data_IF_677153423014
#
_entry.id   IF_677153423014
#
_cell.length_a   1.000
_cell.length_b   1.000
_cell.length_c   1.000
_cell.angle_alpha   90.00
_cell.angle_beta   90.00
_cell.angle_gamma   90.00
#
_symmetry.space_group_name_H-M   'P 1'
#
loop_
_entity.id
_entity.type
_entity.pdbx_description
1 polymer ?
#
# COMPACT_ATOMS: atom_id res chain seq x y z
N UNK A 1 7.36 4.56 -6.27
CA UNK A 1 6.28 3.99 -5.52
C UNK A 1 6.35 3.43 -3.92
N UNK A 2 7.23 2.92 -3.60
CA UNK A 2 7.44 2.40 -1.88
C UNK A 2 7.62 4.01 -1.18
N UNK A 3 8.26 4.74 -2.25
CA UNK A 3 8.48 6.08 -1.29
C UNK A 3 6.84 6.43 -0.64
N UNK A 4 6.27 6.21 -2.11
CA UNK A 4 5.11 7.28 -1.85
C UNK A 4 4.54 6.07 -0.82
N UNK A 5 4.23 4.63 -0.71
CA UNK A 5 3.51 4.20 0.52
C UNK A 5 3.97 4.67 1.54
N UNK A 6 5.39 4.67 2.24
CA UNK A 6 5.89 4.77 3.43
C UNK A 6 5.18 6.71 3.72
N UNK A 7 5.35 7.42 2.75
CA UNK A 7 4.47 8.94 2.70
C UNK A 7 2.97 8.56 3.42
N UNK A 8 2.31 8.04 2.69
CA UNK A 8 0.74 7.88 3.05
C UNK A 8 0.39 7.38 4.27
N UNK A 9 1.42 6.09 4.61
CA UNK A 9 1.43 5.35 5.62
C UNK A 9 1.92 6.60 7.13
N UNK A 10 3.15 6.77 7.28
CA UNK A 10 3.54 7.65 8.14
C UNK A 10 2.58 9.08 8.26
N UNK A 11 1.97 9.18 7.49
CA UNK A 11 0.81 10.60 7.62
C UNK A 11 -0.33 10.25 8.04
N UNK A 12 -0.78 9.03 7.78
CA UNK A 12 -1.99 8.10 9.10
C UNK A 12 -1.67 8.86 10.23
N UNK A 13 -3.21 9.24 10.81
CA UNK A 13 -2.95 10.09 12.23
C UNK A 13 -3.17 9.23 13.52
N UNK A 14 -3.74 8.12 13.30
CA UNK A 14 -3.82 7.30 14.31
C UNK A 14 -2.16 6.13 14.45
N UNK A 15 -1.36 6.40 13.16
CA UNK A 15 -0.06 6.26 13.51
C UNK A 15 0.38 7.04 13.83
N UNK A 16 0.38 7.89 13.58
CA UNK A 16 1.16 9.58 14.67
C UNK A 16 1.31 9.65 15.53
N UNK A 17 0.27 8.89 16.33
CA UNK A 17 -0.21 9.42 17.72
C UNK A 17 -0.11 8.06 18.19
N UNK A 18 0.25 7.13 17.62
CA UNK A 18 0.17 5.38 17.85
C UNK A 18 0.59 5.31 19.81
N UNK A 19 1.67 5.85 20.18
CA UNK A 19 2.57 5.53 21.54
C UNK A 19 1.00 6.74 22.83
N UNK A 20 0.37 7.70 21.90
CA UNK A 20 -0.07 7.96 23.17
C UNK A 20 -2.07 7.24 22.80
N UNK A 21 -2.16 6.28 21.98
CA UNK A 21 -3.43 5.90 21.52
C UNK A 21 -3.20 4.62 22.42
N UNK A 22 -1.89 4.18 22.47
CA UNK A 22 -1.52 2.73 23.02
C UNK A 22 -1.65 2.67 24.27
N UNK A 23 -1.15 4.03 25.01
CA UNK A 23 -1.19 4.45 26.24
C UNK A 23 -2.45 4.61 26.96
N UNK A 24 -3.46 5.52 26.49
CA UNK A 24 -4.65 5.68 26.33
C UNK A 24 -5.51 4.22 26.59
N UNK A 25 -5.59 3.65 25.93
CA UNK A 25 -6.48 1.86 25.72
C UNK A 25 -5.44 1.41 26.88
N UNK A 26 -4.16 1.19 27.58
CA UNK A 26 -3.74 0.34 28.63
C UNK A 26 -4.25 1.11 30.01
N UNK A 27 -4.70 2.15 30.17
CA UNK A 27 -4.96 3.57 31.12
C UNK A 27 -6.90 3.01 31.30
N UNK A 28 -7.43 2.52 30.43
CA UNK A 28 -8.62 1.80 30.32
C UNK A 28 -8.74 0.49 30.88
N UNK A 29 -7.50 0.15 30.30
CA UNK A 29 -7.99 -1.71 30.96
C UNK A 29 -7.90 -1.51 32.23
N UNK A 30 -7.01 -0.53 33.34
CA UNK A 30 -6.33 -0.74 34.67
C UNK A 30 -6.96 -0.60 35.84
N UNK A 31 -8.54 -0.03 35.16
CA UNK A 31 -9.25 0.11 36.36
C UNK A 31 -9.28 1.33 37.11
N UNK A 32 -8.32 2.14 36.82
CA UNK A 32 -7.80 3.60 37.04
C UNK A 32 -9.00 4.77 36.72
N UNK A 33 -9.90 5.58 37.42
CA UNK A 33 -10.52 6.34 36.78
C UNK A 33 -9.85 7.39 36.14
N UNK A 34 -10.25 6.90 34.67
CA UNK A 34 -9.00 7.88 33.98
C UNK A 34 -9.86 9.65 34.68
N UNK A 35 -9.47 10.55 35.09
CA UNK A 35 -9.61 11.71 34.42
C UNK A 35 -8.94 12.09 33.36
N UNK A 36 -10.57 11.95 32.28
CA UNK A 36 -10.24 12.78 31.13
C UNK A 36 -9.89 14.13 31.35
N UNK A 37 -9.04 14.64 31.05
CA UNK A 37 -8.21 15.91 31.14
C UNK A 37 -9.09 16.25 29.62
N UNK A 38 -9.61 17.51 29.00
CA UNK A 38 -10.39 18.15 27.83
C UNK A 38 -9.43 17.65 26.77
N UNK A 39 -7.77 18.27 26.93
CA UNK A 39 -7.03 18.03 26.01
C UNK A 39 -7.11 16.16 25.33
N UNK A 40 -7.65 15.34 25.83
CA UNK A 40 -7.40 14.04 25.32
C UNK A 40 -9.07 13.55 24.74
N UNK A 41 -9.75 14.40 25.21
CA UNK A 41 -11.38 14.49 24.60
C UNK A 41 -11.45 14.95 23.19
N UNK A 42 -10.76 16.03 23.07
CA UNK A 42 -10.38 16.86 21.71
C UNK A 42 -9.23 15.80 21.14
N UNK A 43 -8.10 15.00 21.27
CA UNK A 43 -7.73 14.49 20.45
C UNK A 43 -8.20 13.05 20.22
N UNK A 44 -9.43 12.34 21.14
CA UNK A 44 -10.05 11.19 20.47
C UNK A 44 -11.20 11.47 19.41
N UNK A 45 -11.47 13.00 19.51
CA UNK A 45 -12.67 13.23 18.82
C UNK A 45 -11.60 13.36 17.45
N UNK A 46 -10.69 13.99 17.29
CA UNK A 46 -9.66 14.22 16.07
C UNK A 46 -9.46 12.97 15.52
N UNK A 47 -9.21 11.81 16.42
CA UNK A 47 -8.79 10.31 15.96
C UNK A 47 -10.44 9.79 15.06
N UNK A 48 -11.36 10.11 15.73
CA UNK A 48 -12.64 9.08 15.25
C UNK A 48 -13.24 9.92 13.96
N UNK A 49 -12.90 11.26 13.79
CA UNK A 49 -12.82 12.21 12.38
C UNK A 49 -11.77 11.58 11.60
N UNK A 50 -10.77 11.29 11.44
CA UNK A 50 -9.26 10.93 11.32
C UNK A 50 -9.84 9.45 10.65
N UNK A 51 -10.63 8.49 11.18
CA UNK A 51 -10.85 7.14 10.78
C UNK A 51 -10.66 6.72 9.67
N UNK A 52 -11.61 7.53 9.12
CA UNK A 52 -11.71 7.02 7.62
C UNK A 52 -10.94 7.55 6.21
N UNK A 53 -10.33 9.18 6.72
CA UNK A 53 -8.98 9.43 5.48
C UNK A 53 -7.86 8.33 6.31
N UNK A 54 -7.70 7.84 7.25
CA UNK A 54 -6.76 6.88 7.78
C UNK A 54 -6.95 5.28 7.29
N UNK A 55 -8.17 5.01 6.94
CA UNK A 55 -8.03 3.91 6.18
C UNK A 55 -8.13 3.80 4.99
N UNK A 56 -8.56 5.06 4.57
CA UNK A 56 -7.99 5.52 2.73
C UNK A 56 -6.12 5.32 2.54
N UNK A 57 -5.72 6.90 3.12
CA UNK A 57 -4.07 6.54 3.26
C UNK A 57 -3.86 4.95 3.41
N UNK A 58 -4.14 3.94 4.38
CA UNK A 58 -3.92 2.55 4.63
C UNK A 58 -3.61 2.12 3.55
N UNK A 59 -5.22 2.11 2.39
CA UNK A 59 -5.68 1.54 1.20
C UNK A 59 -4.41 2.12 0.38
N UNK A 60 -4.35 2.70 0.15
CA UNK A 60 -3.57 3.21 -1.06
C UNK A 60 -1.95 2.95 -0.78
N UNK A 61 -1.42 2.87 0.51
CA UNK A 61 -0.11 2.63 0.72
C UNK A 61 0.23 1.27 0.52
N UNK A 62 -0.99 0.24 0.80
CA UNK A 62 -0.36 -0.88 0.40
C UNK A 62 -1.23 -1.18 -1.21
N UNK A 63 -1.99 -0.71 -0.87
CA UNK A 63 -1.79 -0.82 -2.84
C UNK A 63 -0.93 -0.45 -4.09
N UNK A 64 -0.15 0.62 -3.37
CA UNK A 64 1.03 1.13 -4.20
C UNK A 64 2.07 0.05 -3.81
N UNK A 65 2.17 -0.81 -2.15
CA UNK A 65 3.09 -1.74 -2.16
C UNK A 65 3.31 -3.07 -2.92
N UNK A 66 1.88 -3.68 -3.24
CA UNK A 66 1.65 -4.48 -3.54
C UNK A 66 2.12 -4.69 -5.16
N UNK A 67 1.88 -3.56 -5.79
CA UNK A 67 1.85 -3.11 -7.19
C UNK A 67 3.97 -2.67 -7.23
N UNK A 68 4.28 -2.51 -5.95
CA UNK A 68 6.05 -2.16 -6.60
C UNK A 68 6.96 -3.88 -6.24
N UNK A 69 6.03 -4.30 -5.51
CA UNK A 69 6.38 -5.99 -5.27
C UNK A 69 6.19 -6.50 -6.43
N UNK A 70 5.33 -6.32 -7.28
CA UNK A 70 5.25 -7.16 -8.90
C UNK A 70 6.03 -6.30 -9.52
N UNK A 71 6.26 -5.35 -9.46
CA UNK A 71 7.26 -4.33 -10.87
C UNK A 71 8.26 -4.64 -10.48
N UNK A 72 9.08 -5.43 -9.07
CA UNK A 72 10.06 -5.19 -8.48
C UNK A 72 10.71 -7.02 -8.97
N UNK A 73 9.44 -7.60 -9.46
CA UNK A 73 9.64 -9.13 -10.02
C UNK A 73 9.35 -8.85 -11.19
N UNK A 74 9.32 -7.87 -12.31
CA UNK A 74 9.33 -7.84 -13.43
C UNK A 74 7.51 -7.97 -13.95
N UNK A 75 6.95 -8.13 -13.31
CA UNK A 75 5.56 -8.21 -13.32
C UNK A 75 4.93 -6.43 -13.86
N UNK A 76 3.78 -7.17 -14.83
CA UNK A 76 2.70 -5.79 -15.28
C UNK A 76 1.69 -5.42 -14.59
N UNK A 77 2.01 -4.32 -13.94
CA UNK A 77 0.74 -4.14 -12.97
C UNK A 77 -0.59 -3.04 -13.54
N UNK A 78 -0.04 -2.53 -14.72
CA UNK A 78 -1.39 -1.88 -15.57
C UNK A 78 -1.77 -3.15 -16.22
N UNK A 79 -3.54 -2.46 -16.49
CA UNK A 79 -4.78 -3.39 -17.39
C UNK A 79 -4.67 -3.42 -18.61
N UNK A 80 -4.07 -4.74 -18.85
CA UNK A 80 -4.32 -5.07 -20.44
C UNK A 80 -5.20 -4.96 -21.07
N UNK A 81 -5.21 -3.81 -22.80
CA UNK A 81 -6.20 -3.87 -23.17
C UNK A 81 -6.98 -4.73 -23.95
N UNK A 82 -7.41 -6.23 -23.42
CA UNK A 82 -8.01 -7.00 -24.22
C UNK A 82 -9.09 -6.83 -26.08
N UNK A 83 -9.16 -5.34 -25.53
CA UNK A 83 -10.46 -4.39 -26.93
C UNK A 83 -9.70 -3.93 -27.83
N UNK A 84 -8.71 -3.95 -27.83
CA UNK A 84 -7.47 -3.61 -29.46
C UNK A 84 -8.14 -4.79 -30.11
N UNK A 85 -7.89 -4.14 -31.40
CA UNK A 85 -8.50 -5.08 -32.36
C UNK A 85 -6.96 -5.67 -32.44
N UNK A 86 -6.60 -6.87 -32.30
CA UNK A 86 -6.16 -7.52 -32.47
C UNK A 86 -6.00 -9.32 -31.52
N UNK A 87 -6.13 -9.58 -31.72
CA UNK A 87 -6.46 -11.43 -31.23
C UNK A 87 -5.28 -11.38 -30.00
N UNK A 88 -3.82 -10.78 -30.56
CA UNK A 88 -3.01 -11.09 -29.70
C UNK A 88 -3.61 -10.67 -28.58
N UNK A 89 -3.43 -9.56 -28.16
CA UNK A 89 -3.76 -8.50 -26.84
C UNK A 89 -5.38 -8.87 -25.89
N UNK A 90 -5.79 -10.17 -26.82
CA UNK A 90 -6.99 -10.53 -26.08
C UNK A 90 -6.75 -11.88 -25.13
N UNK A 91 -5.94 -12.87 -25.81
CA UNK A 91 -5.66 -13.57 -25.03
C UNK A 91 -4.39 -13.32 -23.72
N UNK A 92 -3.77 -12.22 -24.24
CA UNK A 92 -2.85 -11.95 -22.69
C UNK A 92 -3.42 -11.09 -21.80
N UNK A 93 -4.96 -10.41 -22.22
CA UNK A 93 -5.33 -9.51 -21.03
C UNK A 93 -6.35 -10.55 -20.56
N UNK A 94 -6.64 -12.02 -20.74
CA UNK A 94 -7.29 -12.54 -20.21
C UNK A 94 -6.52 -13.67 -19.24
N UNK A 95 -4.71 -13.61 -19.62
CA UNK A 95 -3.97 -14.62 -18.65
C UNK A 95 -4.14 -13.31 -17.84
N UNK A 96 -4.00 -11.88 -17.41
CA UNK A 96 -3.51 -11.14 -16.78
C UNK A 96 -4.45 -11.86 -15.68
N UNK A 97 -5.81 -11.49 -15.91
CA UNK A 97 -7.11 -11.52 -14.92
C UNK A 97 -6.73 -13.33 -14.00
N UNK A 98 -6.19 -14.29 -14.50
CA UNK A 98 -5.87 -15.32 -14.03
C UNK A 98 -4.74 -15.79 -12.99
N UNK A 99 -3.30 -14.94 -13.89
CA UNK A 99 -2.10 -14.28 -12.80
C UNK A 99 -1.29 -13.43 -13.76
N UNK A 100 -0.12 -13.21 -12.73
CA UNK A 100 0.71 -12.27 -13.03
C UNK A 100 1.64 -12.47 -14.64
N UNK A 101 1.28 -11.35 -15.14
CA UNK A 101 1.71 -11.42 -17.13
C UNK A 101 3.07 -10.70 -16.71
N UNK A 102 4.14 -11.34 -16.77
CA UNK A 102 5.39 -10.41 -17.06
C UNK A 102 5.83 -9.82 -18.27
N UNK A 103 6.88 -8.82 -17.73
CA UNK A 103 7.01 -7.83 -19.21
C UNK A 103 7.74 -8.38 -20.35
N UNK A 104 8.15 -9.61 -20.14
CA UNK A 104 9.04 -10.10 -21.47
C UNK A 104 8.09 -11.09 -21.76
N UNK A 105 7.39 -11.07 -21.30
CA UNK A 105 5.74 -12.50 -21.93
C UNK A 105 5.24 -11.27 -22.83
N UNK A 106 4.83 -9.84 -22.68
CA UNK A 106 4.16 -8.44 -23.01
C UNK A 106 4.87 -8.40 -24.24
N UNK A 107 6.45 -8.33 -23.98
CA UNK A 107 7.02 -7.72 -25.20
C UNK A 107 7.02 -8.56 -26.80
N UNK A 108 6.77 -10.30 -26.56
CA UNK A 108 6.45 -11.31 -27.63
C UNK A 108 5.33 -10.99 -27.93
N UNK A 109 4.34 -10.32 -27.69
CA UNK A 109 2.82 -9.62 -28.35
C UNK A 109 3.44 -8.38 -28.76
N UNK A 110 4.15 -7.62 -27.80
CA UNK A 110 4.27 -5.94 -28.85
C UNK A 110 5.44 -5.80 -28.12
N UNK A 111 6.66 -5.10 -29.14
CA UNK A 111 7.45 -4.65 -29.00
C UNK A 111 7.59 -3.40 -28.62
N UNK A 112 8.48 -2.80 -27.70
CA UNK A 112 8.47 -1.99 -26.87
C UNK A 112 8.85 -0.49 -28.22
N UNK A 113 7.74 0.43 -28.69
CA UNK A 113 7.63 1.07 -29.52
C UNK A 113 8.60 2.75 -28.36
N UNK A 114 9.08 3.60 -29.28
CA UNK A 114 9.67 5.11 -28.78
C UNK A 114 8.70 5.54 -29.71
N UNK A 115 8.43 6.77 -28.68
CA UNK A 115 7.49 7.90 -29.74
C UNK A 115 8.80 8.90 -30.80
N UNK A 116 8.44 9.07 -31.37
CA UNK A 116 9.66 9.95 -32.22
C UNK A 116 10.16 11.10 -31.57
N UNK A 117 9.57 11.71 -30.24
CA UNK A 117 10.06 12.87 -29.39
C UNK A 117 10.22 12.74 -28.18
N UNK A 118 11.49 11.70 -28.08
CA UNK A 118 11.98 11.27 -26.82
C UNK A 118 12.39 9.99 -25.96
N UNK A 119 13.19 9.69 -24.81
CA UNK A 119 12.94 7.90 -24.32
C UNK A 119 12.45 7.69 -24.18
N UNK A 120 10.74 8.26 -23.92
CA UNK A 120 9.62 7.30 -23.55
C UNK A 120 8.66 6.18 -23.93
N UNK A 121 9.30 5.12 -23.45
CA UNK A 121 9.17 3.81 -24.23
C UNK A 121 7.58 3.66 -24.12
N UNK A 122 6.72 3.20 -25.15
CA UNK A 122 5.27 2.93 -25.01
C UNK A 122 4.91 1.83 -25.19
N UNK A 123 3.98 1.47 -24.41
CA UNK A 123 3.13 0.31 -25.22
C UNK A 123 1.52 0.10 -25.15
N UNK A 124 1.10 -0.16 -26.40
CA UNK A 124 -0.20 0.40 -26.81
C UNK A 124 -1.34 -0.34 -26.34
N UNK A 125 -0.77 -1.57 -25.50
CA UNK A 125 -1.53 -3.11 -25.15
C UNK A 125 -2.35 -2.00 -23.33
N UNK A 126 -1.61 -1.10 -22.97
CA UNK A 126 -1.23 -0.73 -21.96
C UNK A 126 -2.34 0.15 -21.85
N UNK A 127 -3.44 -0.23 -20.46
CA UNK A 127 -4.88 0.97 -19.78
C UNK A 127 -3.61 2.24 -18.84
N UNK A 128 -4.44 3.48 -19.14
CA UNK A 128 -3.81 4.28 -17.99
C UNK A 128 -3.90 3.76 -16.64
N UNK A 129 -4.72 2.71 -16.62
CA UNK A 129 -5.07 2.15 -15.08
C UNK A 129 -4.72 0.89 -14.48
N UNK A 130 -4.52 0.72 -13.07
CA UNK A 130 -3.45 -0.66 -12.39
C UNK A 130 -4.98 -1.15 -12.08
N UNK A 131 -4.04 -2.63 -11.76
CA UNK A 131 -4.81 -3.36 -11.15
C UNK A 131 -5.32 -3.12 -10.17
N UNK A 132 -6.45 -3.61 -9.10
CA UNK A 132 -6.64 -3.07 -7.85
C UNK A 132 -6.34 -4.16 -6.97
N UNK A 133 -5.91 -3.44 -5.40
CA UNK A 133 -5.50 -3.95 -4.33
C UNK A 133 -6.53 -5.60 -4.01
N UNK A 134 -7.69 -5.44 -4.70
CA UNK A 134 -8.68 -6.60 -4.09
C UNK A 134 -7.95 -8.06 -5.40
N UNK A 135 -8.41 -7.43 -6.25
CA UNK A 135 -7.89 -8.22 -7.35
C UNK A 135 -6.96 -8.95 -6.70
N UNK A 136 -5.63 -8.21 -6.68
CA UNK A 136 -4.32 -8.47 -6.65
C UNK A 136 -4.05 -9.71 -4.84
N UNK A 137 -5.01 -9.09 -4.15
CA UNK A 137 -4.92 -9.69 -2.66
C UNK A 137 -5.80 -11.03 -2.54
N UNK A 138 -6.88 -11.24 -3.45
CA UNK A 138 -8.00 -12.34 -3.68
C UNK A 138 -7.27 -13.26 -4.65
N UNK A 139 -6.35 -13.14 -5.45
CA UNK A 139 -6.13 -14.45 -6.26
C UNK A 139 -4.85 -15.03 -5.88
N UNK A 140 -4.60 -15.97 -5.71
CA UNK A 140 -3.29 -17.04 -5.45
C UNK A 140 -2.34 -16.96 -5.93
N UNK A 141 -2.69 -16.65 -7.64
CA UNK A 141 -1.52 -17.13 -8.67
C UNK A 141 -0.83 -15.30 -8.04
N UNK A 142 -1.83 -14.22 -7.60
CA UNK A 142 -0.42 -13.10 -7.69
C UNK A 142 -0.02 -12.98 -6.00
N UNK A 143 -0.62 -14.03 -5.05
CA UNK A 143 -0.44 -13.65 -3.71
C UNK A 143 1.02 -14.53 -3.37
N UNK A 144 1.36 -15.41 -4.65
CA UNK A 144 2.37 -16.43 -4.37
C UNK A 144 3.89 -15.72 -4.41
N UNK A 145 3.38 -14.72 -5.41
CA UNK A 145 4.45 -13.25 -5.33
C UNK A 145 4.70 -12.63 -4.33
N UNK A 146 3.95 -12.29 -3.55
CA UNK A 146 3.80 -11.74 -2.02
C UNK A 146 4.07 -12.06 -0.57
N UNK A 147 5.18 -12.74 -1.16
CA UNK A 147 5.17 -13.61 0.15
C UNK A 147 5.59 -13.31 1.65
N UNK A 148 5.98 -11.45 1.78
CA UNK A 148 5.65 -11.16 2.90
C UNK A 148 4.22 -10.77 3.45
N UNK A 149 3.39 -11.05 2.67
CA UNK A 149 2.00 -10.56 3.09
C UNK A 149 1.48 -12.06 3.46
N UNK A 150 1.71 -12.62 4.93
CA UNK A 150 0.54 -13.69 5.35
C UNK A 150 -0.83 -13.20 5.14
N UNK A 151 -1.52 -14.35 5.35
CA UNK A 151 -2.89 -14.33 5.59
C UNK A 151 -3.31 -13.00 6.81
N UNK A 152 -2.45 -13.01 7.85
CA UNK A 152 -3.16 -12.04 8.71
C UNK A 152 -2.91 -10.97 8.19
N UNK A 153 -1.83 -10.70 7.85
CA UNK A 153 -1.54 -9.00 7.32
C UNK A 153 -2.18 -8.47 5.88
N UNK A 154 -2.96 -9.75 5.36
CA UNK A 154 -3.89 -9.48 4.13
C UNK A 154 -5.19 -9.24 4.59
N UNK A 155 -5.94 -9.63 5.30
CA UNK A 155 -6.98 -9.85 6.54
C UNK A 155 -7.03 -8.44 7.11
N UNK A 156 -6.15 -8.08 7.45
CA UNK A 156 -6.12 -6.62 8.15
C UNK A 156 -5.78 -5.40 6.91
N UNK A 157 -5.08 -5.68 6.05
CA UNK A 157 -5.36 -4.59 4.63
C UNK A 157 -6.33 -4.61 3.72
N UNK A 158 -7.46 -6.17 4.15
CA UNK A 158 -8.73 -6.12 3.30
C UNK A 158 -9.75 -5.32 4.40
N UNK A 159 -9.44 -5.27 5.67
CA UNK A 159 -10.47 -4.61 6.26
C UNK A 159 -10.18 -2.99 6.24
N UNK A 160 -9.48 -2.51 6.36
CA UNK A 160 -9.19 -1.11 5.94
C UNK A 160 -9.78 -0.51 3.98
N UNK A 161 -9.32 -1.56 3.55
CA UNK A 161 -9.97 -1.44 1.65
C UNK A 161 -11.74 -1.46 2.12
N UNK A 162 -12.01 -2.66 2.82
CA UNK A 162 -13.14 -1.98 3.05
C UNK A 162 -14.28 -1.04 3.91
N UNK A 163 -13.54 -0.91 4.62
CA UNK A 163 -13.57 0.83 5.23
C UNK A 163 -14.00 2.04 4.53
N UNK A 164 -12.66 2.02 3.71
CA UNK A 164 -12.85 3.05 2.47
C UNK A 164 -14.08 2.94 1.59
N UNK A 165 -14.33 1.86 1.18
CA UNK A 165 -15.34 1.13 0.55
C UNK A 165 -16.97 1.66 1.34
N UNK A 166 -16.74 1.54 2.58
CA UNK A 166 -17.93 2.00 3.01
C UNK A 166 -18.05 2.93 3.19
N UNK A 167 -17.50 4.53 2.95
CA UNK A 167 -17.45 6.37 2.57
C UNK A 167 -18.98 6.29 2.15
N UNK A 168 -19.91 5.54 1.87
CA UNK A 168 -21.35 5.66 1.81
C UNK A 168 -22.47 5.23 2.92
N UNK A 169 -22.10 4.63 3.15
CA UNK A 169 -22.53 4.23 4.50
C UNK A 169 -22.31 4.72 6.01
N UNK A 170 -21.02 5.65 6.33
CA UNK A 170 -21.03 6.19 7.38
C UNK A 170 -21.70 7.42 7.67
N UNK A 171 -22.85 6.82 8.05
CA UNK A 171 -23.49 8.35 8.56
C UNK A 171 -24.40 7.79 10.29
N UNK A 172 -23.58 6.65 10.59
CA UNK A 172 -23.84 6.51 11.85
C UNK A 172 -23.35 5.74 13.14
N UNK A 173 -22.16 6.17 14.10
CA UNK A 173 -22.46 5.21 15.55
C UNK A 173 -20.90 4.81 15.61
N UNK A 174 -20.66 3.82 15.17
CA UNK A 174 -19.53 2.63 15.04
C UNK A 174 -17.90 3.32 14.69
N UNK A 175 -17.65 4.23 14.97
CA UNK A 175 -16.04 4.80 13.79
C UNK A 175 -14.82 4.43 15.05
N UNK A 176 -15.36 3.90 16.30
CA UNK A 176 -13.89 3.73 16.99
C UNK A 176 -14.21 2.76 17.92
N UNK A 177 -14.06 1.39 17.50
CA UNK A 177 -13.84 0.43 18.64
C UNK A 177 -12.47 0.95 18.72
N UNK A 178 -12.37 1.18 20.30
CA UNK A 178 -10.86 1.26 20.85
C UNK A 178 -10.73 0.13 21.63
N UNK A 179 -10.06 -0.38 21.03
CA UNK A 179 -9.80 -1.90 21.90
C UNK A 179 -8.14 -2.37 21.72
N UNK A 180 -7.96 -3.22 22.49
CA UNK A 180 -6.15 -4.17 22.60
C UNK A 180 -6.45 -5.16 20.85
N UNK A 181 -6.95 -5.15 20.55
CA UNK A 181 -7.17 -6.18 18.94
C UNK A 181 -6.66 -4.64 18.24
N UNK A 182 -7.26 -3.67 18.31
CA UNK A 182 -6.98 -2.60 17.29
C UNK A 182 -5.13 -2.06 17.37
N UNK A 183 -4.79 -2.39 18.73
CA UNK A 183 -3.30 -1.72 19.09
C UNK A 183 -2.51 -2.83 18.48
N UNK A 184 -3.11 -4.26 18.67
CA UNK A 184 -2.30 -5.64 17.95
C UNK A 184 -2.29 -5.40 16.28
N UNK A 185 -3.24 -5.08 15.85
CA UNK A 185 -3.62 -4.54 14.60
C UNK A 185 -2.76 -3.64 13.94
N UNK A 186 -3.01 -2.27 15.00
CA UNK A 186 -1.57 -0.96 13.93
C UNK A 186 -0.42 -1.58 14.54
N UNK A 187 -0.05 -1.91 15.52
CA UNK A 187 1.57 -2.61 15.63
C UNK A 187 2.27 -3.62 14.55
N UNK A 188 1.14 -4.66 14.19
CA UNK A 188 1.70 -5.52 13.18
C UNK A 188 2.12 -4.93 11.06
N UNK A 189 0.61 -3.67 11.35
CA UNK A 189 1.21 -2.65 10.48
C UNK A 189 2.49 -1.93 9.97
N UNK A 190 2.63 -1.53 11.81
CA UNK A 190 4.00 -0.58 11.40
C UNK A 190 4.81 -1.56 11.42
N UNK A 191 5.03 -2.81 11.96
CA UNK A 191 5.83 -3.48 12.50
C UNK A 191 6.73 -4.04 10.55
N UNK A 192 5.49 -4.26 9.89
CA UNK A 192 4.97 -4.88 8.55
C UNK A 192 5.83 -3.53 7.60
N UNK A 193 5.48 -2.40 7.93
CA UNK A 193 6.00 -1.28 6.75
C UNK A 193 8.01 -1.10 7.26
N UNK A 194 7.59 -1.32 7.97
CA UNK A 194 9.42 -1.06 8.69
C UNK A 194 9.88 -2.40 8.37
N UNK A 195 9.59 -3.52 8.52
CA UNK A 195 10.15 -4.54 8.25
C UNK A 195 10.27 -5.01 6.43
N UNK A 196 9.28 -4.42 5.83
CA UNK A 196 9.02 -4.69 4.40
C UNK A 196 8.48 -3.47 3.45
N UNK A 197 8.74 -2.42 3.70
CA UNK A 197 8.26 -1.35 2.90
C UNK A 197 9.70 -0.17 3.13
N UNK A 198 10.23 0.18 4.39
CA UNK A 198 11.23 1.07 4.52
C UNK A 198 12.53 -0.05 4.07
N UNK A 199 12.64 -1.23 4.48
CA UNK A 199 13.67 -1.73 4.14
C UNK A 199 14.14 -1.91 2.94
N UNK A 200 12.95 -2.43 1.98
CA UNK A 200 13.16 -2.81 0.57
C UNK A 200 13.43 -1.33 -0.09
N UNK A 201 12.54 -0.45 0.28
CA UNK A 201 12.90 0.97 -0.25
C UNK A 201 14.85 1.41 -0.16
N UNK A 202 14.98 1.63 1.01
CA UNK A 202 16.50 1.70 1.69
C UNK A 202 17.73 1.04 1.23
N UNK A 203 17.48 -0.31 0.36
CA UNK A 203 18.15 -1.69 -0.34
C UNK A 203 17.65 -0.89 -1.98
N UNK A 204 17.29 -0.17 -2.22
CA UNK A 204 17.04 -0.44 -3.41
C UNK A 204 17.84 1.63 -3.53
N UNK A 205 17.67 2.40 -2.94
CA UNK A 205 18.15 3.66 -2.95
C UNK A 205 19.64 2.87 -2.96
N UNK A 206 20.08 2.24 -2.10
CA UNK A 206 21.61 1.80 -1.73
C UNK A 206 22.19 1.08 -3.07
N UNK A 207 21.46 0.28 -3.72
CA UNK A 207 21.87 -0.16 -5.04
C UNK A 207 21.84 0.70 -6.28
N UNK A 208 20.67 1.47 -6.38
CA UNK A 208 20.99 2.86 -6.96
C UNK A 208 22.26 3.38 -7.05
N UNK A 209 22.43 4.21 -5.86
CA UNK A 209 23.55 4.62 -5.43
C UNK A 209 24.63 4.00 -6.13
N UNK A 210 24.97 3.11 -6.03
CA UNK A 210 26.35 2.05 -6.15
C UNK A 210 26.51 2.11 -7.36
N UNK A 211 25.28 1.60 -8.34
CA UNK A 211 25.34 1.29 -9.63
C UNK A 211 25.69 2.43 -10.45
N UNK A 212 24.87 3.62 -10.27
CA UNK A 212 25.23 4.56 -11.09
C UNK A 212 25.69 6.18 -11.08
N UNK A 213 26.77 6.08 -9.27
CA UNK A 213 27.72 7.01 -8.55
C UNK A 213 26.83 8.64 -9.24
N UNK A 214 25.44 8.78 -9.07
CA UNK A 214 25.31 10.14 -9.50
C UNK A 214 24.91 11.28 -8.84
N UNK A 215 25.83 11.86 -8.97
CA UNK A 215 25.41 13.59 -7.80
C UNK A 215 23.92 14.15 -7.58
N UNK A 216 23.45 13.75 -8.48
CA UNK A 216 21.54 14.41 -8.51
C UNK A 216 21.04 13.40 -7.89
N UNK A 217 22.01 12.21 -7.62
CA UNK A 217 20.75 11.61 -5.98
C UNK A 217 21.51 11.46 -4.73
N UNK A 218 22.30 12.63 -4.34
CA UNK A 218 22.96 12.97 -2.72
C UNK A 218 21.96 13.23 -2.23
N UNK A 219 20.55 13.58 -2.46
CA UNK A 219 19.08 13.78 -1.70
C UNK A 219 18.84 12.75 -1.32
N UNK A 220 19.07 11.38 -1.83
CA UNK A 220 17.94 10.38 -1.65
C UNK A 220 18.21 9.81 -0.18
N UNK A 221 17.09 10.29 0.31
CA UNK A 221 17.68 9.69 2.07
C UNK A 221 17.18 8.24 2.31
N UNK A 222 17.74 7.75 2.93
CA UNK A 222 16.83 6.21 3.47
C UNK A 222 15.58 6.84 4.62
N UNK A 223 14.35 5.85 4.07
CA UNK A 223 13.46 6.28 5.06
C UNK A 223 13.94 6.18 6.20
N UNK A 224 13.57 6.97 7.84
CA UNK A 224 14.04 6.20 9.21
C UNK A 224 12.46 5.45 9.17
N UNK A 225 12.59 3.89 10.14
CA UNK A 225 11.30 3.63 10.66
C UNK A 225 11.03 4.10 11.62
N UNK A 226 9.64 3.64 11.60
CA UNK A 226 8.65 4.12 12.87
C UNK A 226 8.77 3.91 13.71
N UNK A 227 8.78 4.70 14.78
CA UNK A 227 8.98 4.23 16.15
C UNK A 227 7.48 4.19 16.64
N UNK A 228 7.75 3.22 17.59
CA UNK A 228 6.26 2.68 18.88
C UNK A 228 6.49 3.35 20.11
#
# INVERSE_FOLDING_TARGET
MLYFCYRNFRNVKIIENFTFFKNLVNEMQSDSMIAFKDENESLLALLAHEHLNDSIKISISFENYVKAALLNQGFVVHKIDGNINNKKYKVISKKQNDEPVSINDLKLYEPFSTQDIGTQYYIKSLKNYTLGLDFILDSPNYMQYLKEIDQKIKDIINNFYRLRNMLHFTTGGNLLHVGFDEILTLTQLIDFVNNNIIDQHNHLISDFKLKYNSPLYSESNNLPRIFI
#
